data_IF_525795557869
#
_entry.id   IF_525795557869
#
_cell.length_a   1.000
_cell.length_b   1.000
_cell.length_c   1.000
_cell.angle_alpha   90.00
_cell.angle_beta   90.00
_cell.angle_gamma   90.00
#
_symmetry.space_group_name_H-M   'P 1'
#
loop_
_entity.id
_entity.type
_entity.pdbx_description
1 polymer ?
#
# COMPACT_ATOMS: atom_id res chain seq x y z
N UNK A 1 18.65 5.72 12.44
CA UNK A 1 16.98 5.79 11.24
C UNK A 1 17.62 6.33 10.22
N UNK A 2 17.65 5.45 9.03
CA UNK A 2 17.99 6.42 7.86
C UNK A 2 17.44 7.16 6.96
N UNK A 3 17.45 8.41 6.42
CA UNK A 3 16.63 9.37 5.69
C UNK A 3 16.84 8.61 4.37
N UNK A 4 15.79 8.19 3.73
CA UNK A 4 15.87 7.95 2.15
C UNK A 4 15.08 8.55 1.11
N UNK A 5 15.69 9.98 0.64
CA UNK A 5 15.25 10.71 -0.12
C UNK A 5 14.66 10.37 -1.60
N UNK A 6 15.29 9.01 -2.14
CA UNK A 6 14.29 8.21 -3.00
C UNK A 6 15.16 7.07 -3.47
N UNK A 7 14.06 5.88 -3.25
CA UNK A 7 14.30 4.75 -3.38
C UNK A 7 13.32 3.41 -4.59
N UNK A 8 14.07 3.21 -5.85
CA UNK A 8 13.32 2.61 -6.66
C UNK A 8 13.93 1.12 -6.93
N UNK A 9 12.84 0.25 -7.02
CA UNK A 9 13.61 -1.42 -6.99
C UNK A 9 12.42 -1.83 -8.00
N UNK A 10 12.93 -2.48 -8.79
CA UNK A 10 12.62 -2.95 -9.95
C UNK A 10 12.80 -4.37 -10.51
N UNK A 11 11.66 -5.37 -10.96
CA UNK A 11 12.36 -6.78 -11.20
C UNK A 11 11.32 -8.17 -10.07
N UNK A 12 12.32 -8.95 -10.35
CA UNK A 12 11.75 -10.19 -9.48
C UNK A 12 12.54 -10.39 -8.27
N UNK A 13 11.89 -9.75 -6.89
CA UNK A 13 11.64 -9.97 -5.74
C UNK A 13 11.39 -10.34 -4.91
N UNK A 14 11.83 -11.50 -4.06
CA UNK A 14 11.68 -12.30 -3.06
C UNK A 14 11.58 -11.53 -2.02
N UNK A 15 12.06 -10.75 -1.33
CA UNK A 15 11.73 -9.76 -0.75
C UNK A 15 12.35 -8.78 -0.30
N UNK A 16 11.90 -7.51 0.11
CA UNK A 16 12.01 -6.46 -0.08
C UNK A 16 11.67 -5.74 1.73
N UNK A 17 12.49 -5.16 2.12
CA UNK A 17 12.22 -4.77 3.47
C UNK A 17 12.67 -3.12 3.84
N UNK A 18 11.85 -1.95 3.49
CA UNK A 18 12.72 -0.51 4.10
C UNK A 18 11.92 -0.24 5.17
N UNK A 19 13.09 0.44 6.05
CA UNK A 19 12.65 1.50 7.40
C UNK A 19 13.04 3.01 6.92
N UNK A 20 11.97 3.64 7.67
CA UNK A 20 12.76 4.88 7.85
C UNK A 20 12.30 5.99 7.45
N UNK A 21 12.80 7.31 7.64
CA UNK A 21 12.13 8.62 6.89
C UNK A 21 12.32 8.56 5.16
N UNK A 22 11.27 8.41 4.71
CA UNK A 22 11.18 7.52 3.45
C UNK A 22 10.18 9.19 2.81
N UNK A 23 10.95 10.30 1.60
CA UNK A 23 10.01 11.12 0.84
C UNK A 23 9.72 10.20 -0.58
N UNK A 24 10.65 9.45 -1.13
CA UNK A 24 9.75 8.69 -1.96
C UNK A 24 10.52 6.99 -2.47
N UNK A 25 9.23 6.27 -2.04
CA UNK A 25 9.65 5.28 -2.44
C UNK A 25 8.81 4.34 -3.81
N UNK A 26 9.55 3.72 -4.76
CA UNK A 26 8.88 3.24 -5.83
C UNK A 26 9.61 1.67 -6.24
N UNK A 27 8.48 0.89 -6.15
CA UNK A 27 8.24 -0.31 -5.91
C UNK A 27 7.80 -1.32 -7.34
N UNK A 28 8.61 -1.83 -8.06
CA UNK A 28 7.64 -2.09 -9.27
C UNK A 28 8.04 -4.02 -9.94
N UNK A 29 6.77 -4.49 -10.04
CA UNK A 29 7.70 -5.84 -10.46
C UNK A 29 6.88 -7.20 -10.29
N UNK A 30 7.40 -8.66 -9.66
CA UNK A 30 6.79 -9.24 -9.33
C UNK A 30 7.76 -9.64 -7.81
N UNK A 31 6.83 -9.10 -6.59
CA UNK A 31 7.29 -8.85 -5.70
C UNK A 31 6.52 -10.36 -4.39
N UNK A 32 7.33 -11.39 -4.13
CA UNK A 32 6.72 -11.91 -3.03
C UNK A 32 6.27 -11.30 -1.93
N UNK A 33 6.99 -10.72 -1.05
CA UNK A 33 7.22 -9.77 0.16
C UNK A 33 7.81 -8.09 0.01
N UNK A 34 6.81 -7.48 0.66
CA UNK A 34 6.96 -6.41 0.70
C UNK A 34 6.47 -5.55 1.44
N UNK A 35 7.45 -4.97 2.72
CA UNK A 35 7.60 -4.49 3.74
C UNK A 35 8.28 -3.10 4.03
N UNK A 36 7.45 -2.18 3.91
CA UNK A 36 7.71 -0.48 4.06
C UNK A 36 6.84 0.17 5.61
N UNK A 37 7.94 0.81 6.40
CA UNK A 37 7.70 0.83 7.64
C UNK A 37 8.36 2.12 8.10
N UNK A 38 7.65 3.69 8.29
CA UNK A 38 7.84 5.02 9.14
C UNK A 38 7.30 6.07 8.47
N UNK A 39 8.03 6.88 8.28
CA UNK A 39 7.38 8.14 8.09
C UNK A 39 7.98 8.47 6.31
N UNK A 40 6.45 8.32 5.59
CA UNK A 40 6.11 8.24 4.36
C UNK A 40 5.73 9.28 3.30
N UNK A 41 6.72 9.89 2.90
CA UNK A 41 5.85 10.85 1.74
C UNK A 41 4.61 10.06 0.81
N UNK A 42 5.77 9.39 0.08
CA UNK A 42 5.15 8.84 -0.92
C UNK A 42 5.19 7.27 -0.72
N UNK A 43 4.82 6.77 -1.36
CA UNK A 43 4.96 5.20 -1.58
C UNK A 43 4.33 4.69 -3.20
N UNK A 44 4.82 4.13 -4.13
CA UNK A 44 4.12 3.72 -4.87
C UNK A 44 4.49 2.43 -5.23
N UNK A 45 3.68 1.33 -5.25
CA UNK A 45 4.07 0.01 -5.53
C UNK A 45 2.88 -0.65 -6.53
N UNK A 46 3.50 -1.48 -7.66
CA UNK A 46 3.10 -1.73 -9.23
C UNK A 46 3.61 -3.09 -9.38
N UNK A 47 2.79 -3.84 -10.14
CA UNK A 47 2.98 -4.97 -10.49
C UNK A 47 2.32 -6.31 -9.80
N UNK A 48 2.51 -7.71 -9.70
CA UNK A 48 2.24 -8.84 -9.36
C UNK A 48 2.81 -8.87 -7.76
N UNK A 49 2.02 -8.82 -6.42
CA UNK A 49 2.05 -8.88 -5.48
C UNK A 49 1.73 -10.08 -4.53
N UNK A 50 2.64 -11.07 -3.98
CA UNK A 50 1.82 -11.92 -3.28
C UNK A 50 1.12 -11.03 -2.08
N UNK A 51 2.57 -10.54 -1.20
CA UNK A 51 2.02 -9.61 0.24
C UNK A 51 2.76 -8.22 0.35
N UNK A 52 1.85 -7.01 0.33
CA UNK A 52 2.45 -5.72 0.83
C UNK A 52 1.63 -5.55 1.87
N UNK A 53 2.72 -5.02 3.10
CA UNK A 53 2.36 -4.34 4.18
C UNK A 53 3.15 -2.73 4.47
N UNK A 54 2.15 -2.15 4.33
CA UNK A 54 3.04 -0.89 4.96
C UNK A 54 2.47 0.04 6.06
N UNK A 55 3.53 0.26 6.81
CA UNK A 55 2.90 0.71 8.27
C UNK A 55 3.68 2.40 8.50
N UNK A 56 2.88 2.79 9.30
CA UNK A 56 2.96 4.51 9.74
C UNK A 56 2.33 5.60 9.36
N UNK A 57 3.07 6.87 9.59
CA UNK A 57 2.78 7.83 8.75
C UNK A 57 2.91 7.85 7.40
N UNK A 58 1.85 7.41 6.66
CA UNK A 58 1.41 7.84 4.77
C UNK A 58 1.03 8.87 4.29
N UNK A 59 1.83 9.72 3.59
CA UNK A 59 1.03 10.17 2.98
C UNK A 59 0.38 10.09 1.75
N UNK A 60 1.13 9.34 0.86
CA UNK A 60 0.15 9.28 -0.68
C UNK A 60 1.03 7.31 -0.42
N UNK A 61 -0.47 6.86 -0.35
CA UNK A 61 -0.34 4.98 -0.54
C UNK A 61 -0.69 5.03 -1.79
N UNK A 62 -0.03 4.57 -2.97
CA UNK A 62 -0.53 4.03 -4.38
C UNK A 62 0.00 2.60 -4.83
N UNK A 63 -1.28 1.61 -4.57
CA UNK A 63 -1.00 0.53 -5.22
C UNK A 63 -2.00 0.06 -6.52
N UNK A 64 -0.88 -0.82 -7.53
CA UNK A 64 -1.60 -0.79 -9.12
C UNK A 64 -1.36 -2.44 -9.07
N UNK A 65 -1.84 -3.34 -9.62
CA UNK A 65 -1.85 -4.35 -9.91
C UNK A 65 -2.78 -5.46 -9.45
N UNK A 66 -2.24 -6.75 -9.38
CA UNK A 66 -2.88 -8.18 -8.96
C UNK A 66 -1.80 -8.03 -7.79
N UNK A 67 -2.90 -8.62 -6.34
CA UNK A 67 -2.19 -8.61 -5.14
C UNK A 67 -2.76 -9.64 -3.85
N UNK A 68 -2.13 -10.33 -4.00
CA UNK A 68 -3.04 -11.41 -2.75
C UNK A 68 -3.32 -10.69 -1.60
N UNK A 69 -2.43 -10.06 -0.77
CA UNK A 69 -2.80 -9.72 0.75
C UNK A 69 -2.21 -8.14 0.58
N UNK A 70 -2.69 -7.17 0.78
CA UNK A 70 -2.66 -5.91 1.12
C UNK A 70 -3.32 -5.08 2.51
N UNK A 71 -2.34 -4.83 3.34
CA UNK A 71 -2.16 -4.51 4.31
C UNK A 71 -1.70 -3.05 4.69
N UNK A 72 -2.63 -1.97 4.77
CA UNK A 72 -1.76 -0.63 5.29
C UNK A 72 -2.53 -0.31 6.49
N UNK A 73 -1.44 -0.06 7.94
CA UNK A 73 -1.77 0.21 9.21
C UNK A 73 -0.94 1.66 9.48
N UNK A 74 -1.90 2.78 9.94
CA UNK A 74 -1.22 3.73 10.57
C UNK A 74 -2.26 4.79 10.60
N UNK A 75 -1.39 6.37 10.12
CA UNK A 75 -2.41 7.16 9.91
C UNK A 75 -1.73 7.92 8.09
N UNK A 76 -2.75 7.59 7.28
CA UNK A 76 -2.66 7.87 5.43
C UNK A 76 -3.43 8.31 4.97
N UNK A 77 -2.86 9.34 4.88
CA UNK A 77 -3.45 10.94 4.19
C UNK A 77 -4.63 9.94 3.00
N UNK A 78 -3.69 9.43 2.24
CA UNK A 78 -4.04 9.32 0.76
C UNK A 78 -3.54 7.55 0.64
N UNK A 79 -5.04 6.98 0.53
CA UNK A 79 -4.74 5.37 0.13
C UNK A 79 -5.49 5.10 -1.47
N UNK A 80 -4.71 5.09 -2.56
CA UNK A 80 -5.27 4.35 -3.79
C UNK A 80 -5.00 2.89 -3.71
N UNK A 81 -5.77 2.46 -4.12
CA UNK A 81 -5.90 0.84 -4.73
C UNK A 81 -6.54 0.82 -6.55
N UNK A 82 -5.79 -0.08 -6.69
CA UNK A 82 -6.41 -0.68 -8.35
C UNK A 82 -5.90 -1.79 -8.76
N UNK A 83 -6.65 -2.28 -8.93
CA UNK A 83 -6.78 -3.86 -9.73
C UNK A 83 -6.88 -4.71 -8.99
N UNK A 84 -6.94 -5.88 -8.88
CA UNK A 84 -7.57 -7.17 -8.32
C UNK A 84 -6.88 -7.13 -6.89
N UNK A 85 -7.45 -7.35 -5.80
CA UNK A 85 -6.63 -7.68 -4.42
C UNK A 85 -7.69 -8.87 -3.74
N UNK A 86 -7.07 -9.87 -3.32
CA UNK A 86 -7.92 -10.82 -2.77
C UNK A 86 -7.66 -10.41 -1.10
N UNK A 87 -7.60 -10.22 -0.62
CA UNK A 87 -6.90 -9.48 0.82
C UNK A 87 -7.09 -7.87 0.79
N UNK A 88 -7.61 -7.17 1.18
CA UNK A 88 -7.48 -5.68 1.33
C UNK A 88 -7.55 -5.45 3.16
N UNK A 89 -6.87 -4.96 4.08
CA UNK A 89 -6.91 -4.79 5.35
C UNK A 89 -6.38 -3.07 5.67
N UNK A 90 -7.15 -2.17 5.79
CA UNK A 90 -6.68 -1.11 6.41
C UNK A 90 -7.10 -0.85 7.47
N UNK A 91 -5.76 -0.50 8.51
CA UNK A 91 -6.29 -0.23 9.75
C UNK A 91 -5.70 0.61 10.49
N UNK A 92 -6.13 1.61 11.22
CA UNK A 92 -6.02 3.54 11.51
C UNK A 92 -6.97 4.12 11.05
N UNK A 93 -6.19 5.51 10.81
CA UNK A 93 -7.01 6.79 10.18
C UNK A 93 -6.98 7.07 8.78
N UNK A 94 -7.51 7.26 8.21
CA UNK A 94 -7.44 7.15 6.48
C UNK A 94 -8.39 8.24 6.49
N UNK A 95 -7.67 9.41 5.88
CA UNK A 95 -8.31 10.35 5.43
C UNK A 95 -9.22 9.67 4.07
N UNK A 96 -8.98 9.56 3.17
CA UNK A 96 -9.19 9.13 1.58
C UNK A 96 -8.59 7.99 1.36
N UNK A 97 -9.53 7.06 0.73
CA UNK A 97 -9.81 5.68 0.35
C UNK A 97 -10.06 5.63 -0.50
N UNK A 98 -9.46 5.65 -1.59
CA UNK A 98 -10.07 4.67 -3.38
C UNK A 98 -9.22 3.85 -3.69
N UNK A 99 -10.87 3.31 -4.22
CA UNK A 99 -10.61 1.77 -4.06
C UNK A 99 -11.40 1.54 -5.96
N UNK A 100 -10.11 1.16 -6.60
CA UNK A 100 -10.75 0.55 -8.46
C UNK A 100 -10.26 -0.90 -8.51
N UNK A 101 -11.40 -1.51 -8.98
CA UNK A 101 -11.41 -2.91 -9.39
C UNK A 101 -12.36 -3.69 -8.36
N UNK A 102 -11.57 -4.65 -8.27
CA UNK A 102 -11.60 -5.69 -7.56
C UNK A 102 -11.57 -6.46 -6.15
N UNK A 103 -12.52 -6.03 -5.22
CA UNK A 103 -11.42 -7.07 -3.78
C UNK A 103 -12.71 -7.51 -3.10
N UNK A 104 -11.96 -9.17 -3.03
CA UNK A 104 -12.93 -9.86 -2.57
C UNK A 104 -13.07 -10.40 -1.32
N UNK A 105 -12.14 -9.23 -0.22
CA UNK A 105 -12.30 -9.17 1.10
C UNK A 105 -11.77 -7.92 1.42
N UNK A 106 -12.69 -6.94 2.07
CA UNK A 106 -12.29 -5.80 2.30
C UNK A 106 -12.78 -5.71 4.31
N UNK A 107 -10.93 -5.74 5.00
CA UNK A 107 -11.05 -5.23 6.27
C UNK A 107 -10.86 -3.58 6.55
N UNK A 108 -11.80 -2.97 7.19
CA UNK A 108 -11.19 -1.68 7.70
C UNK A 108 -11.77 -1.49 9.05
N UNK A 109 -10.41 -1.21 10.21
CA UNK A 109 -10.58 -0.54 11.53
C UNK A 109 -9.61 0.42 11.89
N UNK A 110 -10.86 1.36 12.13
CA UNK A 110 -10.60 2.63 12.42
C UNK A 110 -11.55 3.44 11.44
N UNK A 111 -10.94 4.60 11.71
CA UNK A 111 -12.09 5.75 10.98
C UNK A 111 -11.28 5.87 9.60
N UNK A 112 -12.42 5.76 8.50
CA UNK A 112 -11.78 6.34 6.77
C UNK A 112 -13.13 7.80 6.92
N UNK A 113 -12.82 8.91 6.57
CA UNK A 113 -13.19 10.05 6.40
C UNK A 113 -14.04 9.71 5.32
N UNK A 114 -13.65 9.59 4.10
CA UNK A 114 -13.95 9.26 2.65
C UNK A 114 -13.73 8.36 1.82
N UNK A 115 -14.73 7.56 1.72
CA UNK A 115 -14.24 6.04 0.94
C UNK A 115 -15.24 6.69 -0.51
N UNK A 116 -14.38 5.98 -1.91
CA UNK A 116 -14.95 5.78 -3.07
C UNK A 116 -14.55 4.75 -3.51
N UNK A 117 -15.20 3.26 -3.87
CA UNK A 117 -15.12 2.17 -4.31
C UNK A 117 -15.58 2.65 -5.60
N UNK A 118 -14.90 2.03 -6.36
CA UNK A 118 -15.29 1.80 -7.83
C UNK A 118 -15.02 0.40 -8.86
N UNK A 119 -16.21 -0.44 -8.40
CA UNK A 119 -15.90 -1.98 -9.20
C UNK A 119 -16.38 -2.95 -7.50
N UNK A 120 -16.52 -3.88 -7.72
CA UNK A 120 -16.69 -5.09 -6.60
C UNK A 120 -16.32 -5.03 -5.53
N UNK A 121 -16.55 -4.63 -4.22
CA UNK A 121 -16.01 -5.42 -2.93
C UNK A 121 -17.10 -6.10 -2.11
N UNK A 122 -16.24 -7.06 -1.94
CA UNK A 122 -16.89 -7.94 -0.71
C UNK A 122 -16.43 -7.81 0.63
#
# INVERSE_FOLDING_TARGET
>A
MGQIQYLRVMGLIQYLRVMGQIQYLRAMGQIQYLRVMGLIQNLRVMGLIQYLRAMGQIQYLRVMGQIQYLRAMGQIQYLRVMGQIQYLRAMGLIQYLRVMGQIQYLRAMGLIQYLRAMGQIQ
#
